data_IF_878203991941
#
_entry.id   IF_878203991941
#
_cell.length_a   1.000
_cell.length_b   1.000
_cell.length_c   1.000
_cell.angle_alpha   90.00
_cell.angle_beta   90.00
_cell.angle_gamma   90.00
#
_symmetry.space_group_name_H-M   'P 1'
#
loop_
_entity.id
_entity.type
_entity.pdbx_description
1 polymer ?
#
# COMPACT_ATOMS: atom_id res chain seq x y z
N UNK A 1 1.40 -46.28 47.00
CA UNK A 1 1.42 -44.87 46.54
C UNK A 1 1.02 -45.51 44.73
N UNK A 2 -0.34 -45.51 44.41
CA UNK A 2 -0.68 -45.54 42.82
C UNK A 2 -1.62 -44.85 42.19
N UNK A 3 -1.18 -44.32 41.20
CA UNK A 3 -1.56 -43.30 40.36
C UNK A 3 -2.70 -43.47 40.04
N UNK A 4 -4.06 -42.46 40.60
CA UNK A 4 -5.12 -42.48 39.99
C UNK A 4 -5.23 -41.88 38.54
N UNK A 5 -5.29 -43.05 37.68
CA UNK A 5 -5.35 -42.68 35.99
C UNK A 5 -6.77 -42.35 36.13
N UNK A 6 -6.58 -40.99 35.52
CA UNK A 6 -8.05 -40.01 35.28
C UNK A 6 -8.25 -41.24 33.81
N UNK A 7 -9.37 -41.31 33.27
CA UNK A 7 -10.18 -41.42 32.67
C UNK A 7 -9.99 -40.68 31.34
N UNK A 8 -9.85 -41.09 29.71
CA UNK A 8 -9.91 -40.17 28.73
C UNK A 8 -11.10 -39.21 28.60
N UNK A 9 -12.01 -39.88 29.21
CA UNK A 9 -13.30 -39.12 28.87
C UNK A 9 -13.63 -37.82 29.84
N UNK A 10 -12.73 -37.80 31.11
CA UNK A 10 -13.19 -36.85 31.80
C UNK A 10 -11.50 -35.63 31.52
N UNK A 11 -10.14 -36.05 30.40
CA UNK A 11 -9.73 -35.08 30.17
C UNK A 11 -10.08 -34.45 29.11
N UNK A 12 -10.84 -35.01 28.51
CA UNK A 12 -11.61 -34.41 26.84
C UNK A 12 -12.51 -33.48 27.54
N UNK A 13 -13.64 -33.35 28.11
CA UNK A 13 -14.78 -32.32 28.74
C UNK A 13 -13.57 -31.18 28.95
N UNK A 14 -12.73 -31.24 30.40
CA UNK A 14 -12.14 -30.90 30.78
C UNK A 14 -11.18 -29.55 29.71
N UNK A 15 -11.07 -30.17 28.67
CA UNK A 15 -9.95 -29.75 27.65
C UNK A 15 -11.31 -28.83 26.99
N UNK A 16 -12.57 -29.71 26.79
CA UNK A 16 -13.48 -28.74 25.74
C UNK A 16 -14.03 -27.72 26.87
N UNK A 17 -14.28 -27.50 27.85
CA UNK A 17 -14.86 -26.49 28.96
C UNK A 17 -13.61 -25.02 28.95
N UNK A 18 -12.19 -25.90 29.25
CA UNK A 18 -11.13 -24.70 28.60
C UNK A 18 -11.27 -24.02 27.45
N UNK A 19 -11.44 -24.48 26.32
CA UNK A 19 -11.95 -24.44 25.11
C UNK A 19 -12.59 -23.50 24.71
N UNK A 20 -13.64 -23.69 25.56
CA UNK A 20 -14.89 -22.56 25.24
C UNK A 20 -14.35 -21.13 25.81
N UNK A 21 -13.57 -20.95 27.20
CA UNK A 21 -13.14 -19.78 27.79
C UNK A 21 -12.20 -18.87 26.78
N UNK A 22 -11.50 -19.48 26.57
CA UNK A 22 -9.76 -19.20 25.84
C UNK A 22 -10.74 -18.24 24.42
N UNK A 23 -11.92 -18.64 23.12
CA UNK A 23 -11.71 -17.60 22.33
C UNK A 23 -13.10 -16.33 22.67
N UNK A 24 -12.31 -14.98 22.60
CA UNK A 24 -12.96 -14.43 22.29
C UNK A 24 -14.50 -14.82 21.46
N UNK A 25 -15.45 -13.21 21.19
CA UNK A 25 -16.48 -13.61 20.36
C UNK A 25 -15.60 -13.66 19.09
N UNK A 26 -16.16 -14.58 18.14
CA UNK A 26 -15.82 -14.24 17.01
C UNK A 26 -16.06 -12.65 16.66
N UNK A 27 -14.85 -11.94 16.49
CA UNK A 27 -15.60 -10.52 15.76
C UNK A 27 -16.10 -10.42 14.81
N UNK A 28 -17.40 -10.32 14.93
CA UNK A 28 -18.08 -10.08 13.54
C UNK A 28 -17.15 -9.16 12.56
N UNK A 29 -16.00 -9.43 11.93
CA UNK A 29 -15.61 -9.17 10.47
C UNK A 29 -17.04 -9.11 9.60
N UNK A 30 -17.67 -8.19 9.67
CA UNK A 30 -18.73 -8.07 8.76
C UNK A 30 -17.38 -8.00 7.38
N UNK A 31 -17.73 -8.89 6.85
CA UNK A 31 -17.04 -9.53 5.39
C UNK A 31 -17.35 -7.66 4.71
N UNK A 32 -16.41 -6.97 4.24
CA UNK A 32 -16.92 -6.20 3.99
C UNK A 32 -16.80 -6.44 2.32
N UNK A 33 -18.24 -6.67 1.79
CA UNK A 33 -17.97 -6.56 0.45
C UNK A 33 -16.82 -5.94 -0.32
N UNK A 34 -16.12 -6.78 -0.88
CA UNK A 34 -14.94 -6.25 -1.61
C UNK A 34 -15.20 -5.07 -2.80
N UNK A 35 -16.42 -5.61 -3.38
CA UNK A 35 -16.87 -4.65 -4.29
C UNK A 35 -17.39 -3.07 -3.43
N UNK A 36 -17.63 -2.65 -2.22
CA UNK A 36 -17.57 -1.41 -1.50
C UNK A 36 -16.59 -1.21 -1.64
N UNK A 37 -15.26 -1.13 -1.09
CA UNK A 37 -14.11 -1.03 -1.20
C UNK A 37 -14.22 0.09 -2.81
N UNK A 38 -13.77 1.38 -2.92
CA UNK A 38 -13.57 2.34 -3.55
C UNK A 38 -11.95 1.75 -4.04
N UNK A 39 -11.10 1.43 -3.16
CA UNK A 39 -9.40 1.06 -3.70
C UNK A 39 -9.78 -0.14 -4.29
N UNK A 40 -10.85 -1.06 -4.22
CA UNK A 40 -11.13 -2.66 -5.24
C UNK A 40 -11.52 -2.13 -6.83
N UNK A 41 -11.58 -1.22 -7.42
CA UNK A 41 -12.13 0.02 -8.57
C UNK A 41 -10.05 -0.16 -9.32
N UNK A 42 -10.75 -0.17 -10.49
CA UNK A 42 -9.08 0.01 -11.27
C UNK A 42 -9.04 1.34 -11.24
N UNK A 43 -9.68 2.39 -10.92
CA UNK A 43 -9.59 3.41 -10.98
C UNK A 43 -9.77 4.38 -9.38
N UNK A 44 -9.13 4.60 -8.80
CA UNK A 44 -9.38 5.26 -7.44
C UNK A 44 -9.06 7.01 -6.73
N UNK A 45 -10.53 7.12 -7.00
CA UNK A 45 -10.18 8.93 -6.20
C UNK A 45 -9.69 9.25 -5.00
N UNK A 46 -8.79 9.64 -4.47
CA UNK A 46 -8.93 9.93 -3.12
C UNK A 46 -8.66 11.52 -2.82
N UNK A 47 -9.24 12.50 -1.66
CA UNK A 47 -8.32 13.39 -1.65
C UNK A 47 -7.23 12.79 -0.70
N UNK A 48 -6.30 14.16 -0.63
CA UNK A 48 -4.97 13.93 -0.05
C UNK A 48 -5.08 15.53 0.76
N UNK A 49 -4.78 15.37 1.81
CA UNK A 49 -3.84 16.55 2.61
C UNK A 49 -2.46 16.33 3.30
N UNK A 50 -1.55 17.06 2.94
CA UNK A 50 -0.44 17.22 3.34
C UNK A 50 0.21 18.60 4.54
N UNK A 51 0.38 18.29 5.14
CA UNK A 51 1.16 19.43 6.34
C UNK A 51 2.71 19.28 6.26
N UNK A 52 3.42 20.61 5.88
CA UNK A 52 4.77 20.87 5.90
C UNK A 52 5.64 21.21 7.10
N UNK A 53 6.18 21.25 7.64
CA UNK A 53 7.31 21.55 9.01
C UNK A 53 6.88 23.36 9.25
N UNK A 54 6.64 24.12 7.71
CA UNK A 54 6.90 25.02 8.09
C UNK A 54 4.99 25.61 8.17
N UNK A 55 3.50 24.66 7.97
CA UNK A 55 2.96 24.99 8.36
C UNK A 55 1.99 25.35 7.21
N UNK A 56 2.17 24.67 5.85
CA UNK A 56 1.65 25.27 4.61
C UNK A 56 1.27 23.42 4.48
N UNK A 57 -0.21 24.04 4.12
CA UNK A 57 -0.97 22.56 3.91
C UNK A 57 -1.15 23.04 2.27
N UNK A 58 -1.02 21.55 2.23
CA UNK A 58 -0.84 21.03 0.47
C UNK A 58 -2.44 19.85 0.27
N UNK A 59 -3.58 20.32 -0.71
CA UNK A 59 -4.46 19.74 -0.28
C UNK A 59 -5.26 19.60 -1.73
N UNK A 60 -5.59 18.84 -2.18
CA UNK A 60 -6.00 18.47 -3.46
C UNK A 60 -7.12 16.74 -3.47
N UNK A 61 -7.27 16.74 -4.41
CA UNK A 61 -7.96 15.61 -4.84
C UNK A 61 -6.88 14.63 -6.20
N UNK A 62 -6.78 13.69 -5.96
CA UNK A 62 -6.39 12.99 -7.12
C UNK A 62 -7.07 11.45 -7.89
N UNK A 63 -7.13 11.38 -8.90
CA UNK A 63 -7.60 10.03 -9.25
C UNK A 63 -6.38 8.77 -9.83
N UNK A 64 -6.28 7.84 -9.28
CA UNK A 64 -5.46 6.98 -9.75
C UNK A 64 -5.62 5.87 -10.82
N UNK A 65 -5.03 5.54 -11.55
CA UNK A 65 -5.39 4.45 -12.19
C UNK A 65 -4.41 2.58 -11.84
N UNK A 66 -4.90 1.34 -11.69
CA UNK A 66 -3.79 0.54 -11.63
C UNK A 66 -2.85 0.53 -13.12
N UNK A 67 -1.72 0.68 -13.32
CA UNK A 67 -0.83 0.02 -14.19
C UNK A 67 -0.93 -0.88 -14.86
N UNK A 68 -1.68 -1.09 -16.02
CA UNK A 68 -1.49 -2.44 -17.17
C UNK A 68 0.09 -2.79 -17.32
N UNK A 69 0.50 -3.97 -17.88
CA UNK A 69 1.87 -3.68 -18.32
C UNK A 69 2.14 -2.81 -18.76
N UNK A 70 1.96 -2.41 -20.28
CA UNK A 70 2.12 -1.19 -21.04
C UNK A 70 2.34 -0.14 -20.56
N UNK A 71 1.66 0.02 -19.57
CA UNK A 71 1.61 1.10 -18.82
C UNK A 71 3.58 1.20 -17.59
N UNK A 72 3.61 0.01 -17.28
CA UNK A 72 4.87 -0.24 -16.31
C UNK A 72 6.04 -0.07 -17.45
N UNK A 73 5.84 -0.74 -18.75
CA UNK A 73 6.77 -0.27 -19.32
C UNK A 73 7.26 0.80 -19.82
N UNK A 74 6.43 1.95 -19.79
CA UNK A 74 6.23 3.08 -20.22
C UNK A 74 7.08 3.65 -19.16
N UNK A 75 6.87 3.19 -17.70
CA UNK A 75 7.28 3.85 -16.18
C UNK A 75 8.62 3.73 -16.36
N UNK A 76 9.56 2.45 -16.75
CA UNK A 76 10.49 2.22 -17.05
C UNK A 76 11.26 2.54 -18.15
N UNK A 77 10.53 3.14 -19.38
CA UNK A 77 11.41 3.92 -20.13
C UNK A 77 11.23 5.90 -19.41
N UNK A 78 10.59 6.06 -19.22
CA UNK A 78 10.45 7.62 -18.54
C UNK A 78 11.52 7.47 -17.27
N UNK A 79 11.36 6.84 -16.51
CA UNK A 79 12.73 6.28 -15.32
C UNK A 79 13.93 6.69 -15.63
N UNK A 80 14.82 5.43 -16.71
CA UNK A 80 15.51 6.27 -17.55
C UNK A 80 15.93 7.38 -17.84
N UNK A 81 14.88 7.98 -18.68
CA UNK A 81 15.42 9.28 -19.30
C UNK A 81 15.54 10.17 -18.10
N UNK A 82 14.41 10.16 -16.96
CA UNK A 82 14.89 10.94 -15.97
C UNK A 82 16.11 11.05 -15.51
N UNK A 83 17.10 9.87 -15.55
CA UNK A 83 18.19 9.36 -15.48
C UNK A 83 19.27 9.51 -16.39
N UNK A 84 18.96 10.50 -17.53
CA UNK A 84 19.46 11.23 -18.71
C UNK A 84 19.97 9.50 -19.22
N UNK A 85 19.23 8.77 -19.12
CA UNK A 85 19.80 7.69 -19.59
C UNK A 85 20.65 6.56 -19.12
N UNK A 86 21.22 7.08 -18.42
CA UNK A 86 22.52 6.37 -17.39
C UNK A 86 22.29 5.28 -16.80
N UNK A 87 23.24 4.07 -16.35
CA UNK A 87 23.14 2.61 -16.10
C UNK A 87 22.17 3.21 -14.82
N UNK A 88 21.26 2.25 -14.05
CA UNK A 88 20.91 2.67 -12.75
C UNK A 88 22.12 2.33 -11.46
N UNK A 89 23.34 1.81 -12.28
CA UNK A 89 24.24 1.79 -11.23
C UNK A 89 25.02 3.09 -10.76
N UNK A 90 24.68 3.86 -12.09
CA UNK A 90 25.91 5.11 -12.12
C UNK A 90 25.27 6.27 -11.33
N UNK A 91 24.05 5.96 -10.70
CA UNK A 91 22.96 6.91 -9.86
C UNK A 91 22.91 6.04 -8.64
N UNK A 92 23.48 7.66 -7.72
CA UNK A 92 22.63 7.23 -6.20
C UNK A 92 21.75 6.89 -5.87
N UNK A 93 21.27 6.28 -4.93
CA UNK A 93 19.68 5.21 -4.26
C UNK A 93 18.62 6.67 -4.50
N UNK A 94 19.09 7.51 -4.03
CA UNK A 94 18.17 8.64 -3.82
C UNK A 94 17.74 9.43 -5.19
N UNK A 95 18.35 9.22 -6.07
CA UNK A 95 18.17 9.63 -7.25
C UNK A 95 17.02 8.75 -8.56
N UNK A 96 17.77 7.24 -8.08
CA UNK A 96 17.10 5.85 -8.45
C UNK A 96 15.68 6.37 -7.73
N UNK A 97 15.17 6.50 -6.52
CA UNK A 97 14.01 6.39 -6.19
C UNK A 97 13.33 7.20 -6.41
N UNK A 98 13.36 8.81 -6.68
CA UNK A 98 12.89 9.84 -6.77
C UNK A 98 12.56 9.78 -8.68
N UNK A 99 13.20 9.00 -9.59
CA UNK A 99 13.44 9.12 -10.78
C UNK A 99 12.18 7.88 -11.31
N UNK A 100 11.76 7.00 -10.86
CA UNK A 100 10.90 5.63 -10.28
C UNK A 100 9.67 5.95 -9.91
N UNK A 101 9.36 6.82 -8.76
CA UNK A 101 8.40 7.81 -8.00
C UNK A 101 7.53 8.12 -8.50
N UNK A 102 8.70 9.46 -9.05
CA UNK A 102 7.92 10.39 -10.38
C UNK A 102 7.17 9.84 -11.38
N UNK A 103 8.32 8.91 -12.06
CA UNK A 103 7.57 8.19 -13.43
C UNK A 103 6.54 7.34 -13.31
N UNK A 104 6.76 6.72 -11.93
CA UNK A 104 5.61 5.96 -11.70
C UNK A 104 4.25 6.76 -11.42
N UNK A 105 3.87 7.75 -11.26
CA UNK A 105 2.86 8.76 -10.28
C UNK A 105 2.70 9.83 -12.21
N UNK A 106 3.36 9.89 -12.72
CA UNK A 106 3.00 10.54 -13.91
C UNK A 106 2.29 9.60 -14.89
N UNK A 107 2.19 8.31 -15.09
CA UNK A 107 1.63 6.79 -15.85
C UNK A 107 0.16 6.72 -15.07
N UNK A 108 0.33 7.28 -13.35
CA UNK A 108 -0.44 6.19 -12.56
C UNK A 108 -1.99 7.12 -12.29
N UNK A 109 -1.08 8.50 -11.83
CA UNK A 109 -2.14 9.76 -11.79
C UNK A 109 -2.71 10.35 -12.96
N UNK A 110 -3.99 10.33 -13.26
CA UNK A 110 -5.01 10.42 -14.21
C UNK A 110 -5.66 11.50 -14.10
N UNK A 111 -5.58 11.90 -12.97
CA UNK A 111 -6.06 13.33 -12.50
C UNK A 111 -4.96 13.64 -11.36
N UNK A 112 -4.64 15.32 -11.20
CA UNK A 112 -3.95 16.04 -10.51
C UNK A 112 -4.52 17.24 -10.13
N UNK A 113 -4.51 17.86 -8.69
CA UNK A 113 -4.47 19.30 -8.52
C UNK A 113 -3.53 20.07 -8.92
N UNK A 114 -3.89 21.15 -9.36
CA UNK A 114 -3.04 22.06 -10.28
C UNK A 114 -1.46 22.10 -9.82
N UNK A 115 -1.24 22.11 -8.31
CA UNK A 115 -0.35 22.21 -7.63
C UNK A 115 0.69 21.11 -7.85
N UNK A 116 0.51 19.85 -8.20
CA UNK A 116 0.55 18.63 -9.05
C UNK A 116 0.49 18.45 -9.92
N UNK A 117 0.49 19.41 -10.73
CA UNK A 117 0.74 18.88 -12.65
C UNK A 117 2.18 18.78 -13.00
N UNK A 118 3.13 19.09 -12.19
CA UNK A 118 4.23 19.00 -12.37
C UNK A 118 4.86 18.17 -11.10
N UNK A 119 5.31 16.86 -10.80
CA UNK A 119 5.62 16.26 -9.54
C UNK A 119 7.20 16.69 -9.63
N UNK A 120 7.63 16.60 -10.87
CA UNK A 120 9.05 17.40 -10.60
C UNK A 120 9.62 18.69 -10.16
N UNK A 121 8.67 19.22 -9.77
CA UNK A 121 8.89 20.62 -9.51
C UNK A 121 8.51 20.97 -7.86
N UNK A 122 7.89 19.64 -7.49
CA UNK A 122 7.85 19.55 -5.75
C UNK A 122 9.04 19.88 -5.20
N UNK A 123 9.25 20.68 -4.65
CA UNK A 123 10.48 21.04 -3.80
C UNK A 123 10.73 19.98 -2.60
N UNK A 124 9.52 19.41 -1.69
CA UNK A 124 9.46 18.41 -0.94
C UNK A 124 9.37 17.33 -1.10
N UNK A 125 10.27 15.80 -1.01
CA UNK A 125 10.05 14.70 -1.64
C UNK A 125 9.51 13.78 -0.28
N UNK A 126 9.37 13.95 0.67
CA UNK A 126 8.25 13.45 1.86
C UNK A 126 6.76 13.83 1.62
N UNK A 127 6.63 15.09 0.98
CA UNK A 127 5.21 15.41 0.35
C UNK A 127 5.25 13.92 -1.17
N UNK A 128 6.20 14.22 -1.95
CA UNK A 128 6.18 13.30 -2.89
C UNK A 128 5.65 11.96 -2.70
N UNK A 129 6.48 11.28 -1.62
CA UNK A 129 6.31 10.03 -1.03
C UNK A 129 5.12 9.91 -0.48
N UNK A 130 4.41 11.08 0.10
CA UNK A 130 3.15 10.55 0.54
C UNK A 130 2.04 10.64 -0.58
N UNK A 131 2.17 10.91 -1.38
CA UNK A 131 1.28 10.69 -2.40
C UNK A 131 1.37 9.43 -2.99
N UNK A 132 2.85 8.78 -3.07
CA UNK A 132 3.05 7.69 -3.74
C UNK A 132 2.58 6.90 -2.85
N UNK A 133 2.72 6.61 -1.72
CA UNK A 133 2.10 5.82 -0.76
C UNK A 133 0.78 5.21 -1.03
N UNK A 134 -0.30 6.58 -1.17
CA UNK A 134 -1.87 6.49 -1.50
C UNK A 134 -1.72 5.90 -2.84
N UNK A 135 -0.91 6.22 -3.87
CA UNK A 135 -1.18 5.27 -5.10
C UNK A 135 -0.74 3.74 -4.66
N UNK A 136 0.25 3.35 -4.12
CA UNK A 136 0.84 1.86 -3.70
C UNK A 136 -0.07 1.47 -2.85
N UNK A 137 -1.07 1.88 -1.40
CA UNK A 137 -1.29 1.56 -1.44
C UNK A 137 -2.72 1.09 -1.93
N UNK A 138 -3.15 1.76 -3.13
CA UNK A 138 -4.38 1.48 -3.85
C UNK A 138 -3.93 0.55 -4.82
N UNK A 139 -3.08 0.08 -5.18
CA UNK A 139 -2.36 -0.71 -6.14
C UNK A 139 -1.91 -2.01 -5.47
N UNK A 140 -1.70 -1.75 -4.36
CA UNK A 140 -1.25 -3.32 -3.74
C UNK A 140 -2.56 -3.81 -3.45
N UNK A 141 -3.94 -3.51 -3.49
CA UNK A 141 -5.23 -4.35 -3.55
C UNK A 141 -5.26 -5.21 -5.20
N UNK A 142 -4.47 -4.77 -5.86
CA UNK A 142 -4.75 -5.69 -7.22
C UNK A 142 -3.54 -6.30 -7.51
N UNK A 143 -2.46 -6.18 -7.14
CA UNK A 143 -1.19 -6.87 -7.35
C UNK A 143 -0.59 -8.00 -6.05
N UNK A 144 -1.33 -8.40 -5.57
CA UNK A 144 -1.34 -9.43 -4.37
C UNK A 144 -0.25 -8.92 -3.33
N UNK A 145 0.67 -7.27 -3.10
CA UNK A 145 1.26 -7.37 -2.12
C UNK A 145 1.24 -7.45 -1.00
N UNK A 146 -0.74 -7.64 -0.26
CA UNK A 146 -0.95 -7.81 0.91
C UNK A 146 -0.53 -9.27 1.73
N UNK A 147 0.48 -9.66 1.19
CA UNK A 147 0.90 -11.67 1.51
C UNK A 147 2.61 -10.87 2.00
N UNK A 148 3.50 -10.25 1.46
CA UNK A 148 4.79 -10.29 0.94
C UNK A 148 5.20 -10.02 2.40
N UNK A 149 4.86 -9.36 3.89
CA UNK A 149 4.75 -8.87 5.16
C UNK A 149 5.02 -10.16 6.21
N UNK A 150 4.91 -10.81 6.21
CA UNK A 150 4.37 -11.78 6.73
C UNK A 150 5.34 -13.47 6.78
N UNK A 151 6.65 -13.27 6.07
CA UNK A 151 7.20 -14.19 5.42
C UNK A 151 8.95 -13.35 5.47
N UNK A 152 9.88 -12.96 6.35
CA UNK A 152 10.93 -12.70 6.50
C UNK A 152 11.60 -12.06 7.45
#
# INVERSE_FOLDING_TARGET
MDPKHLTTDEMREEVEEQAKLVMPPARDEKQKDPEADPKAQREYIFDFEWKDPHGKVWKGKFTNKVPDIRTRQLVGALRAQLGNNLPAEALDLATQEINLVIAHMTFSLIKRPKWAEDLGALYDFQLLQAIYQEVANHEATFLGYGSLTAAG
#
